data_IF_274822274557
#
_entry.id   IF_274822274557
#
_cell.length_a   1.000
_cell.length_b   1.000
_cell.length_c   1.000
_cell.angle_alpha   90.00
_cell.angle_beta   90.00
_cell.angle_gamma   90.00
#
_symmetry.space_group_name_H-M   'P 1'
#
loop_
_entity.id
_entity.type
_entity.pdbx_description
1 polymer ?
#
# COMPACT_ATOMS: atom_id res chain seq x y z
N UNK A 1 -17.00 22.00 -13.38
CA UNK A 1 -15.49 20.96 -13.79
C UNK A 1 -15.36 19.16 -13.37
N UNK A 2 -16.17 19.25 -14.36
CA UNK A 2 -16.42 18.13 -14.41
C UNK A 2 -15.75 16.55 -14.85
N UNK A 3 -15.67 15.09 -14.47
CA UNK A 3 -14.97 14.20 -14.83
C UNK A 3 -14.88 14.09 -15.91
N UNK A 4 -15.92 14.29 -16.92
CA UNK A 4 -15.65 13.86 -18.57
C UNK A 4 -14.71 15.46 -19.20
N UNK A 5 -14.93 16.65 -18.67
CA UNK A 5 -14.67 18.02 -18.78
C UNK A 5 -12.92 17.59 -18.76
N UNK A 6 -12.48 17.27 -17.62
CA UNK A 6 -11.35 16.84 -17.68
C UNK A 6 -10.34 16.07 -18.72
N UNK A 7 -11.16 14.96 -19.05
CA UNK A 7 -10.84 13.65 -19.89
C UNK A 7 -10.44 14.40 -21.43
N UNK A 8 -10.95 15.38 -21.89
CA UNK A 8 -10.96 16.09 -22.71
C UNK A 8 -9.72 17.31 -23.01
N UNK A 9 -9.07 17.74 -21.90
CA UNK A 9 -8.06 18.79 -21.39
C UNK A 9 -6.76 18.39 -21.43
N UNK A 10 -7.19 16.80 -20.82
CA UNK A 10 -5.71 16.14 -20.71
C UNK A 10 -4.97 15.96 -22.11
N UNK A 11 -5.98 15.45 -23.27
CA UNK A 11 -5.37 15.13 -24.64
C UNK A 11 -5.18 13.92 -24.89
N UNK A 12 -4.63 13.15 -25.75
CA UNK A 12 -3.46 11.97 -26.10
C UNK A 12 -1.97 12.49 -26.06
N UNK A 13 -1.36 11.69 -24.89
CA UNK A 13 -0.22 12.59 -24.79
C UNK A 13 1.18 12.08 -26.38
N UNK A 14 1.46 13.08 -26.80
CA UNK A 14 2.00 13.16 -28.03
C UNK A 14 3.25 11.67 -28.04
N UNK A 15 3.02 11.17 -29.02
CA UNK A 15 3.92 9.69 -29.47
C UNK A 15 2.99 8.57 -28.80
N UNK A 16 1.57 8.30 -28.73
CA UNK A 16 1.14 7.14 -28.16
C UNK A 16 0.05 7.03 -28.83
N UNK A 17 0.06 5.80 -29.64
CA UNK A 17 -0.15 5.42 -30.66
C UNK A 17 -1.94 5.40 -30.12
N UNK A 18 -3.02 6.11 -30.76
CA UNK A 18 -4.59 6.37 -31.03
C UNK A 18 -5.49 5.02 -30.84
N UNK A 19 -4.94 3.89 -29.93
CA UNK A 19 -5.36 3.08 -29.97
C UNK A 19 -5.78 2.44 -28.63
N UNK A 20 -6.99 1.77 -27.99
CA UNK A 20 -7.25 1.72 -26.91
C UNK A 20 -6.88 0.79 -25.81
N UNK A 21 -5.92 -0.43 -26.44
CA UNK A 21 -4.57 -0.79 -25.67
C UNK A 21 -3.83 0.12 -25.23
N UNK A 22 -2.77 0.86 -26.38
CA UNK A 22 -2.11 1.71 -26.13
C UNK A 22 -2.23 3.01 -25.11
N UNK A 23 -3.43 3.15 -24.92
CA UNK A 23 -3.86 4.32 -24.49
C UNK A 23 -3.96 3.41 -22.73
N UNK A 24 -4.55 2.09 -22.66
CA UNK A 24 -4.46 1.15 -21.30
C UNK A 24 -3.08 1.32 -20.50
N UNK A 25 -2.21 0.80 -21.31
CA UNK A 25 -1.25 0.65 -21.36
C UNK A 25 -0.11 1.93 -20.69
N UNK A 26 -0.45 2.64 -21.01
CA UNK A 26 -0.14 4.25 -21.01
C UNK A 26 -0.55 4.61 -19.84
N UNK A 27 -1.55 4.34 -19.24
CA UNK A 27 -2.14 4.49 -18.35
C UNK A 27 -1.85 3.82 -16.90
N UNK A 28 -1.45 2.37 -17.27
CA UNK A 28 -1.08 1.58 -16.06
C UNK A 28 0.57 2.07 -15.67
N UNK A 29 1.24 2.15 -17.05
CA UNK A 29 2.99 3.12 -16.95
C UNK A 29 2.84 4.42 -16.09
N UNK A 30 1.93 5.34 -16.34
CA UNK A 30 1.59 6.52 -15.04
C UNK A 30 1.22 5.69 -13.81
N UNK A 31 0.25 4.91 -13.28
CA UNK A 31 -0.11 4.59 -12.81
C UNK A 31 0.93 3.62 -11.43
N UNK A 32 2.23 3.54 -12.41
CA UNK A 32 2.92 2.55 -11.39
C UNK A 32 4.20 3.73 -11.17
N UNK A 33 4.15 4.82 -12.04
CA UNK A 33 5.35 6.03 -11.95
C UNK A 33 4.43 6.56 -10.48
N UNK A 34 3.41 6.85 -10.22
CA UNK A 34 2.67 7.28 -9.34
C UNK A 34 2.64 6.71 -8.12
N UNK A 35 2.98 5.90 -7.93
CA UNK A 35 3.09 4.90 -6.82
C UNK A 35 4.11 5.34 -5.34
N UNK A 36 3.32 5.43 -4.38
CA UNK A 36 4.26 5.77 -2.91
C UNK A 36 5.59 5.22 -2.70
N UNK A 37 5.46 3.88 -3.00
CA UNK A 37 6.72 2.89 -2.85
C UNK A 37 7.68 2.95 -4.11
N UNK A 38 8.74 2.79 -4.29
CA UNK A 38 9.27 2.48 -5.53
C UNK A 38 8.81 0.56 -5.40
N UNK A 39 9.14 0.05 -6.79
CA UNK A 39 8.97 -1.71 -6.91
C UNK A 39 9.91 -2.27 -5.65
N UNK A 40 11.24 -1.66 -5.60
CA UNK A 40 11.66 -2.39 -4.36
C UNK A 40 11.20 -2.44 -3.27
N UNK A 41 10.93 -0.86 -2.47
CA UNK A 41 10.59 -0.54 -1.50
C UNK A 41 9.47 -1.44 -1.53
N UNK A 42 8.29 -1.56 -2.36
CA UNK A 42 7.15 -2.64 -2.25
C UNK A 42 7.42 -3.44 -1.64
N UNK A 43 8.19 -4.73 -2.78
CA UNK A 43 8.66 -5.71 -2.48
C UNK A 43 9.15 -6.07 -0.97
N UNK A 44 9.96 -5.07 -0.43
CA UNK A 44 10.69 -5.36 0.88
C UNK A 44 9.37 -5.09 2.24
N UNK A 45 8.31 -4.28 1.76
CA UNK A 45 7.74 -3.85 2.54
C UNK A 45 6.44 -5.36 2.25
N UNK A 46 6.47 -5.69 1.53
CA UNK A 46 5.54 -7.66 1.31
C UNK A 46 6.46 -8.12 1.90
N UNK A 47 7.89 -8.53 1.79
CA UNK A 47 8.76 -9.25 2.57
C UNK A 47 8.51 -9.45 4.05
N UNK A 48 8.46 -8.41 4.56
CA UNK A 48 8.88 -7.67 5.93
C UNK A 48 7.05 -8.61 6.71
N UNK A 49 6.60 -8.04 6.10
CA UNK A 49 4.71 -8.53 6.40
C UNK A 49 4.99 -9.91 6.65
N UNK A 50 5.27 -10.86 5.42
CA UNK A 50 5.26 -12.60 5.38
C UNK A 50 5.99 -12.78 6.28
N UNK A 51 6.82 -12.33 6.31
CA UNK A 51 7.98 -12.66 7.72
C UNK A 51 7.63 -12.17 9.23
N UNK A 52 6.86 -11.46 9.10
CA UNK A 52 6.12 -11.17 10.38
C UNK A 52 4.98 -12.05 10.49
N UNK A 53 3.90 -12.28 9.65
CA UNK A 53 3.02 -13.29 9.84
C UNK A 53 3.54 -14.55 9.88
N UNK A 54 4.37 -15.37 9.62
CA UNK A 54 4.94 -16.56 10.03
C UNK A 54 5.71 -16.66 11.09
N UNK A 55 6.39 -15.24 11.81
CA UNK A 55 6.45 -15.63 13.14
C UNK A 55 5.62 -15.61 14.53
N UNK A 56 3.99 -15.69 13.53
CA UNK A 56 3.05 -15.25 14.69
C UNK A 56 2.21 -13.54 15.09
N UNK A 57 3.28 -13.17 14.47
CA UNK A 57 2.72 -11.69 14.51
C UNK A 57 2.13 -10.62 13.58
N UNK A 58 0.95 -10.96 13.33
CA UNK A 58 0.66 -10.48 11.57
C UNK A 58 0.56 -8.80 12.06
N UNK A 59 0.52 -8.18 11.15
CA UNK A 59 0.69 -6.45 11.25
C UNK A 59 -0.84 -6.13 11.09
N UNK A 60 -0.92 -5.48 11.45
CA UNK A 60 -2.95 -4.68 11.36
C UNK A 60 -2.59 -3.56 10.28
N UNK A 61 -3.36 -3.82 9.26
CA UNK A 61 -3.54 -2.91 8.21
C UNK A 61 -3.53 -1.27 8.51
N UNK A 62 -3.76 -0.53 9.72
CA UNK A 62 -3.65 0.51 9.94
C UNK A 62 -1.92 1.05 9.86
N UNK A 63 -1.47 -0.19 10.02
CA UNK A 63 0.07 0.35 10.87
C UNK A 63 0.82 0.07 9.44
N UNK A 64 0.26 -0.34 8.58
CA UNK A 64 1.45 -0.24 7.18
C UNK A 64 1.63 1.03 6.87
N UNK A 65 0.57 1.97 6.25
CA UNK A 65 0.82 2.96 6.15
C UNK A 65 2.24 3.92 6.88
N UNK A 66 2.04 3.69 7.88
CA UNK A 66 3.53 4.11 8.82
C UNK A 66 4.90 2.89 8.46
N UNK A 67 4.74 2.18 8.10
CA UNK A 67 5.74 1.52 7.69
C UNK A 67 6.23 1.78 5.96
N UNK A 68 5.32 2.14 5.39
CA UNK A 68 5.39 2.56 4.00
C UNK A 68 6.50 3.91 4.32
N UNK A 69 5.78 4.77 5.29
CA UNK A 69 6.57 6.34 5.40
C UNK A 69 7.84 5.77 5.27
N UNK A 70 8.36 5.18 6.83
CA UNK A 70 9.54 4.79 7.41
C UNK A 70 10.29 4.50 6.39
N UNK A 71 10.07 3.50 5.63
CA UNK A 71 10.94 2.88 4.15
C UNK A 71 11.34 4.32 3.28
N UNK A 72 10.41 5.26 2.76
CA UNK A 72 10.94 6.64 2.63
C UNK A 72 11.46 7.31 3.01
N UNK A 73 11.79 7.31 4.22
CA UNK A 73 12.60 8.02 4.76
C UNK A 73 13.96 7.68 4.47
N UNK A 74 14.60 6.36 4.03
CA UNK A 74 15.80 6.29 3.69
C UNK A 74 16.43 6.93 2.67
N UNK A 75 15.45 7.09 1.89
CA UNK A 75 15.08 8.46 0.69
C UNK A 75 16.12 9.61 0.45
N UNK A 76 16.51 10.40 0.14
CA UNK A 76 17.19 11.41 0.00
C UNK A 76 16.13 12.75 0.04
N UNK A 77 16.35 13.81 1.15
CA UNK A 77 15.46 14.74 1.36
C UNK A 77 14.79 15.05 0.56
N UNK A 78 15.13 15.21 -0.71
CA UNK A 78 14.23 15.89 -2.05
C UNK A 78 13.46 14.86 -2.52
N UNK A 79 13.49 13.28 -2.22
CA UNK A 79 12.93 12.32 -2.58
C UNK A 79 11.91 11.85 -1.77
N UNK A 80 11.78 12.68 -0.65
CA UNK A 80 11.18 11.82 0.52
C UNK A 80 9.45 12.85 0.89
N UNK A 81 8.31 11.78 0.68
CA UNK A 81 7.05 12.15 0.78
C UNK A 81 7.25 12.93 2.36
N UNK A 82 6.61 14.23 2.67
CA UNK A 82 6.54 14.47 4.10
C UNK A 82 5.26 14.26 5.12
N UNK A 83 4.32 13.35 4.42
CA UNK A 83 3.14 12.89 5.22
C UNK A 83 3.29 11.23 4.30
N UNK A 84 2.81 10.24 5.60
CA UNK A 84 2.51 9.08 5.20
C UNK A 84 1.48 8.75 4.44
N UNK A 85 1.28 7.80 3.65
CA UNK A 85 0.20 7.45 2.92
C UNK A 85 -1.14 7.30 3.61
N UNK A 86 -2.19 7.39 2.85
CA UNK A 86 -3.88 7.26 3.01
C UNK A 86 -4.35 5.79 3.49
N UNK A 87 -5.32 5.94 4.53
CA UNK A 87 -5.62 4.51 4.10
C UNK A 87 -6.14 3.79 3.03
N UNK A 88 -6.73 4.44 2.07
CA UNK A 88 -6.82 4.37 0.80
C UNK A 88 -5.89 3.77 0.13
N UNK A 89 -4.44 3.94 0.25
CA UNK A 89 -3.41 3.70 -0.22
C UNK A 89 -2.93 1.90 -0.08
N UNK A 90 -3.25 1.71 1.49
CA UNK A 90 -3.22 0.77 1.92
C UNK A 90 -4.24 -0.26 1.09
N UNK A 91 -5.43 -0.08 0.96
CA UNK A 91 -6.87 -1.04 0.28
C UNK A 91 -5.99 -1.52 -1.31
N UNK A 92 -5.38 -0.19 -1.83
CA UNK A 92 -4.42 -0.17 -3.20
C UNK A 92 -3.36 -1.37 -3.18
N UNK A 93 -2.98 -1.34 -2.07
CA UNK A 93 -1.38 -1.89 -2.03
C UNK A 93 -1.81 -3.53 -1.44
N UNK A 94 -3.09 -4.08 -1.20
CA UNK A 94 -3.46 -5.12 -0.51
C UNK A 94 -4.03 -5.86 -2.12
N UNK A 95 -5.22 -4.78 -2.66
CA UNK A 95 -5.08 -5.71 -4.56
C UNK A 95 -4.33 -5.94 -4.93
N UNK A 96 -3.09 -5.11 -4.75
CA UNK A 96 -1.75 -5.46 -5.82
C UNK A 96 -0.84 -6.93 -5.26
N UNK A 97 -0.63 -7.25 -4.41
CA UNK A 97 -0.72 -8.44 -3.32
C UNK A 97 -1.72 -9.02 -2.68
N UNK A 98 -2.12 -9.95 -3.57
CA UNK A 98 -3.16 -10.88 -3.33
C UNK A 98 -2.64 -11.95 -2.12
N UNK A 99 -1.29 -12.16 -2.07
CA UNK A 99 -0.78 -13.46 -1.08
C UNK A 99 -0.74 -12.55 0.11
N UNK A 100 -1.06 -11.21 0.75
CA UNK A 100 -0.97 -10.13 1.90
C UNK A 100 -2.38 -10.53 2.10
N UNK A 101 -3.12 -10.64 1.74
CA UNK A 101 -4.86 -10.96 2.12
C UNK A 101 -4.85 -11.75 3.19
N UNK A 102 -4.26 -13.26 3.05
CA UNK A 102 -4.36 -14.11 4.41
C UNK A 102 -3.81 -13.40 5.66
N UNK A 103 -2.86 -12.45 5.19
CA UNK A 103 -1.41 -12.45 6.34
C UNK A 103 -1.93 -11.40 6.93
N UNK A 104 -2.69 -10.22 6.44
CA UNK A 104 -2.62 -8.77 7.21
C UNK A 104 -4.17 -8.70 8.18
N UNK A 105 -3.84 -8.98 9.51
CA UNK A 105 -5.15 -8.52 10.66
C UNK A 105 -5.85 -7.26 10.62
N UNK A 106 -7.17 -7.56 10.24
CA UNK A 106 -7.87 -6.04 10.42
C UNK A 106 -7.99 -5.43 11.28
N UNK A 107 -8.64 -6.54 12.28
CA UNK A 107 -9.02 -6.00 13.65
C UNK A 107 -7.97 -7.41 14.36
N UNK A 108 -7.10 -6.92 15.86
CA UNK A 108 -6.70 -8.14 16.54
C UNK A 108 -7.75 -8.86 16.84
N UNK A 109 -7.45 -10.75 16.64
CA UNK A 109 -8.12 -11.02 17.65
C UNK A 109 -8.39 -10.83 18.95
N UNK A 110 -9.96 -10.80 19.45
CA UNK A 110 -10.03 -10.30 20.64
C UNK A 110 -9.02 -11.22 21.56
N UNK A 111 -8.60 -12.76 21.32
CA UNK A 111 -7.99 -13.94 22.21
C UNK A 111 -6.53 -13.62 22.14
N UNK A 112 -6.39 -12.71 21.61
CA UNK A 112 -4.78 -11.68 21.44
C UNK A 112 -4.78 -10.57 22.10
N UNK A 113 -5.88 -10.28 22.95
CA UNK A 113 -5.71 -8.37 23.13
C UNK A 113 -5.07 -8.61 24.88
N UNK A 114 -3.68 -8.12 24.81
CA UNK A 114 -3.40 -7.31 26.38
C UNK A 114 -4.48 -8.18 27.59
N UNK A 115 -5.33 -7.53 27.61
CA UNK A 115 -6.52 -7.95 28.82
C UNK A 115 -6.54 -9.57 29.08
N UNK A 116 -6.43 -10.25 27.94
CA UNK A 116 -6.32 -11.52 27.98
C UNK A 116 -5.54 -12.56 28.15
N UNK A 117 -4.31 -11.60 28.55
CA UNK A 117 -2.99 -12.25 28.73
C UNK A 117 -2.71 -12.49 30.63
N UNK A 118 -3.19 -11.26 31.01
CA UNK A 118 -3.30 -11.97 32.55
C UNK A 118 -3.67 -12.91 32.65
N UNK A 119 -3.26 -13.92 33.52
CA UNK A 119 -3.99 -15.09 33.97
C UNK A 119 -5.37 -14.28 35.33
N UNK A 120 -6.49 -14.72 34.65
CA UNK A 120 -7.27 -14.55 35.66
C UNK A 120 -6.71 -15.57 36.71
N UNK A 121 -6.03 -15.05 37.53
CA UNK A 121 -5.70 -16.05 38.74
C UNK A 121 -6.63 -15.98 39.55
N UNK A 122 -7.57 -16.52 39.23
CA UNK A 122 -9.00 -16.69 40.46
C UNK A 122 -8.43 -16.81 41.70
N UNK A 123 -8.43 -15.79 43.01
CA UNK A 123 -8.09 -16.65 44.37
C UNK A 123 -9.49 -16.73 44.70
#
# INVERSE_FOLDING_TARGET
MDKASRALVEGVPPGVPFSFRALADHREQKAQDQQYLTPWEEEALVKFILQMSNFGYPIRIKFIPALAHRLTLQRPRSARPRKPPHLNWTRAFRKRHPILEARIVGALDWNRHEKNIYPKSEH
#
